data_IF_014618993102
#
_entry.id   IF_014618993102
#
_cell.length_a   1.000
_cell.length_b   1.000
_cell.length_c   1.000
_cell.angle_alpha   90.00
_cell.angle_beta   90.00
_cell.angle_gamma   90.00
#
_symmetry.space_group_name_H-M   'P 1'
#
loop_
_entity.id
_entity.type
_entity.pdbx_description
1 polymer ?
#
# COMPACT_ATOMS: atom_id res chain seq x y z
N UNK A 1 48.95 3.22 15.46
CA UNK A 1 49.24 1.96 15.58
C UNK A 1 48.15 1.26 16.48
N UNK A 2 46.89 0.95 16.56
CA UNK A 2 46.13 0.29 17.23
C UNK A 2 45.04 -0.67 16.84
N UNK A 3 44.91 -1.61 16.19
CA UNK A 3 44.18 -2.37 15.33
C UNK A 3 43.08 -2.96 15.85
N UNK A 4 41.70 -3.01 15.77
CA UNK A 4 40.77 -2.99 16.24
C UNK A 4 40.08 -4.29 15.21
N UNK A 5 40.23 -5.17 15.82
CA UNK A 5 39.38 -6.32 15.51
C UNK A 5 37.66 -6.60 14.74
N UNK A 6 37.46 -7.00 14.04
CA UNK A 6 36.08 -7.10 13.59
C UNK A 6 34.98 -7.88 14.31
N UNK A 7 33.80 -7.55 14.38
CA UNK A 7 32.64 -8.16 15.09
C UNK A 7 32.51 -9.64 14.55
N UNK A 8 31.94 -10.86 15.04
CA UNK A 8 31.52 -12.08 14.55
C UNK A 8 29.88 -12.34 14.31
N UNK A 9 29.79 -12.46 13.33
CA UNK A 9 27.98 -12.58 13.04
C UNK A 9 28.12 -13.86 12.72
N UNK A 10 27.12 -14.37 14.21
CA UNK A 10 26.62 -15.51 14.07
C UNK A 10 25.76 -16.27 13.55
N UNK A 11 26.18 -17.51 13.30
CA UNK A 11 25.40 -18.01 11.63
C UNK A 11 24.04 -18.59 12.70
N UNK A 12 22.81 -17.68 12.14
CA UNK A 12 21.80 -18.66 12.31
C UNK A 12 20.95 -19.42 11.09
N UNK A 13 20.90 -20.84 11.37
CA UNK A 13 20.51 -22.00 11.24
C UNK A 13 19.36 -22.20 10.69
N UNK A 14 18.76 -22.09 9.63
CA UNK A 14 17.79 -21.95 9.15
C UNK A 14 17.05 -23.54 8.63
N UNK A 15 16.42 -24.00 9.13
CA UNK A 15 16.25 -25.43 9.06
C UNK A 15 15.34 -25.76 7.23
N UNK A 16 14.78 -26.95 6.82
CA UNK A 16 14.65 -27.03 5.50
C UNK A 16 13.15 -27.46 5.49
N UNK A 17 12.55 -26.82 4.79
CA UNK A 17 11.07 -26.93 4.34
C UNK A 17 10.41 -25.77 3.29
N UNK A 18 9.98 -26.72 2.38
CA UNK A 18 9.38 -26.02 0.62
C UNK A 18 10.58 -25.93 -0.24
N UNK A 19 10.42 -26.92 -0.62
CA UNK A 19 11.34 -26.96 -1.71
C UNK A 19 10.43 -27.57 -2.90
N UNK A 20 9.45 -27.06 -3.47
CA UNK A 20 8.40 -28.05 -4.85
C UNK A 20 7.80 -26.88 -5.70
N UNK A 21 8.50 -26.69 -7.15
CA UNK A 21 7.93 -26.10 -8.15
C UNK A 21 8.07 -24.91 -9.22
N UNK A 22 9.40 -25.03 -9.65
CA UNK A 22 9.66 -24.36 -10.82
C UNK A 22 10.55 -24.80 -11.56
N UNK A 23 10.40 -25.84 -12.01
CA UNK A 23 11.13 -26.31 -12.80
C UNK A 23 10.48 -26.50 -14.15
N UNK A 24 10.90 -24.99 -15.39
CA UNK A 24 11.03 -25.47 -16.68
C UNK A 24 10.38 -24.01 -17.37
N UNK A 25 11.51 -23.35 -18.17
CA UNK A 25 11.51 -22.37 -19.36
C UNK A 25 12.34 -20.96 -19.08
N UNK A 26 13.43 -21.07 -19.36
CA UNK A 26 14.11 -19.53 -19.52
C UNK A 26 15.38 -19.84 -19.86
N UNK A 27 15.88 -20.16 -21.32
CA UNK A 27 16.97 -19.93 -21.62
C UNK A 27 16.95 -17.98 -21.22
N UNK A 28 18.00 -17.73 -20.31
CA UNK A 28 18.32 -15.90 -20.23
C UNK A 28 19.63 -16.25 -19.98
N UNK A 29 20.25 -15.80 -20.74
CA UNK A 29 21.76 -14.79 -21.66
C UNK A 29 22.74 -14.75 -20.45
N UNK A 30 23.76 -14.79 -20.40
CA UNK A 30 24.91 -14.93 -19.40
C UNK A 30 24.56 -12.97 -18.99
N UNK A 31 24.04 -13.20 -18.10
CA UNK A 31 24.01 -11.54 -17.57
C UNK A 31 25.64 -11.82 -16.35
N UNK A 32 26.08 -10.84 -16.92
CA UNK A 32 27.43 -10.42 -15.91
C UNK A 32 26.61 -9.94 -15.11
N UNK A 33 26.36 -10.46 -13.68
CA UNK A 33 25.89 -10.47 -12.63
C UNK A 33 26.40 -8.99 -11.58
N UNK A 34 25.94 -7.84 -11.43
CA UNK A 34 27.20 -7.07 -11.01
C UNK A 34 26.65 -7.09 -9.36
N UNK A 35 27.75 -6.91 -8.71
CA UNK A 35 27.81 -6.96 -7.20
C UNK A 35 26.77 -5.67 -7.06
N UNK A 36 25.99 -6.12 -5.84
CA UNK A 36 25.08 -5.15 -5.45
C UNK A 36 25.72 -3.63 -5.17
N UNK A 37 26.61 -3.86 -4.57
CA UNK A 37 27.19 -2.63 -4.02
C UNK A 37 27.85 -1.48 -5.06
N UNK A 38 27.96 -2.06 -6.07
CA UNK A 38 28.86 -1.48 -7.35
C UNK A 38 27.67 -0.79 -8.33
N UNK A 39 26.53 -1.73 -8.29
CA UNK A 39 24.81 -1.34 -9.02
C UNK A 39 24.24 -0.74 -8.42
N UNK A 40 24.26 -0.68 -7.03
CA UNK A 40 23.58 0.31 -6.71
C UNK A 40 24.43 1.50 -6.72
N UNK A 41 25.59 1.35 -6.34
CA UNK A 41 26.72 3.31 -6.45
C UNK A 41 26.48 3.68 -7.71
N UNK A 42 26.38 2.72 -8.60
CA UNK A 42 25.94 3.28 -10.30
C UNK A 42 24.92 3.51 -10.64
N UNK A 43 23.80 2.91 -9.70
CA UNK A 43 22.13 3.67 -10.07
C UNK A 43 22.56 5.04 -9.22
N UNK A 44 23.02 4.97 -8.22
CA UNK A 44 22.86 6.75 -7.67
C UNK A 44 23.82 7.52 -8.77
N UNK A 45 24.53 7.55 -9.22
CA UNK A 45 25.01 8.31 -10.46
C UNK A 45 24.08 8.31 -11.10
N UNK A 46 23.16 7.57 -12.11
CA UNK A 46 22.73 7.81 -12.71
C UNK A 46 21.54 8.83 -12.32
N UNK A 47 20.93 8.29 -11.03
CA UNK A 47 19.96 9.67 -10.69
C UNK A 47 20.36 10.74 -10.20
N UNK A 48 21.51 10.64 -10.15
CA UNK A 48 22.04 12.51 -10.26
C UNK A 48 22.21 13.45 -11.24
N UNK A 49 22.61 12.22 -12.34
CA UNK A 49 22.31 12.77 -13.87
C UNK A 49 20.59 12.95 -14.20
N UNK A 50 19.53 13.07 -13.71
CA UNK A 50 18.41 12.42 -13.80
C UNK A 50 17.74 11.39 -14.93
N UNK A 51 18.77 10.82 -15.11
CA UNK A 51 18.90 9.24 -15.88
C UNK A 51 18.07 8.02 -14.95
N UNK A 52 16.90 8.18 -14.81
CA UNK A 52 16.44 7.73 -13.62
C UNK A 52 15.79 6.11 -14.41
N UNK A 53 15.43 6.07 -15.75
CA UNK A 53 15.33 4.80 -16.28
C UNK A 53 16.81 4.02 -16.49
N UNK A 54 17.80 4.53 -16.50
CA UNK A 54 19.39 4.01 -17.10
C UNK A 54 19.50 3.31 -15.16
N UNK A 55 18.81 3.92 -14.33
CA UNK A 55 19.19 3.64 -12.78
C UNK A 55 18.47 2.41 -12.60
N UNK A 56 17.24 1.83 -12.81
CA UNK A 56 16.57 1.05 -12.78
C UNK A 56 16.87 -0.06 -13.78
N UNK A 57 17.63 0.41 -15.27
CA UNK A 57 18.23 -1.04 -15.97
C UNK A 57 19.69 -1.08 -15.19
N UNK A 58 20.13 -0.41 -14.23
CA UNK A 58 21.81 -1.05 -13.54
C UNK A 58 20.94 -1.66 -12.79
N UNK A 59 19.87 -1.37 -11.94
CA UNK A 59 19.31 -2.46 -10.70
C UNK A 59 18.87 -3.63 -10.68
N UNK A 60 18.79 -3.60 -12.36
CA UNK A 60 17.38 -4.92 -12.45
C UNK A 60 18.91 -5.84 -13.06
N UNK A 61 19.92 -5.57 -12.96
CA UNK A 61 21.07 -6.44 -13.11
C UNK A 61 21.65 -6.64 -12.11
N UNK A 62 21.37 -5.92 -10.67
CA UNK A 62 22.02 -6.42 -9.61
C UNK A 62 21.50 -8.40 -9.16
N UNK A 63 22.38 -8.99 -8.87
CA UNK A 63 22.18 -10.02 -8.38
C UNK A 63 20.84 -10.28 -6.97
N UNK A 64 20.23 -10.95 -7.16
CA UNK A 64 18.76 -11.15 -5.94
C UNK A 64 18.92 -11.42 -5.06
N UNK A 65 20.75 -12.47 -4.47
CA UNK A 65 21.20 -13.20 -3.79
C UNK A 65 21.43 -11.88 -2.61
N UNK A 66 21.42 -10.42 -2.64
CA UNK A 66 21.78 -9.32 -1.70
C UNK A 66 20.80 -8.40 -1.77
N UNK A 67 19.81 -8.64 -1.98
CA UNK A 67 18.16 -7.87 -1.95
C UNK A 67 17.87 -7.29 -0.56
N UNK A 68 18.40 -8.29 0.35
CA UNK A 68 18.45 -7.20 1.90
C UNK A 68 18.93 -5.56 2.46
N UNK A 69 19.28 -5.38 0.98
CA UNK A 69 20.16 -4.00 1.28
C UNK A 69 18.78 -2.74 1.17
N UNK A 70 18.93 -2.33 2.13
CA UNK A 70 17.63 -0.85 2.61
C UNK A 70 18.06 -0.15 1.35
N UNK A 71 19.46 0.40 0.70
CA UNK A 71 19.68 1.04 -0.08
C UNK A 71 19.48 0.96 -1.59
N UNK A 72 19.57 -0.61 -1.95
CA UNK A 72 18.93 -1.23 -3.11
C UNK A 72 17.38 0.05 -3.21
N UNK A 73 15.95 -1.06 -2.51
CA UNK A 73 14.92 -0.41 -2.12
C UNK A 73 14.86 0.91 -2.23
N UNK A 74 15.47 1.99 -1.87
CA UNK A 74 15.61 3.18 -1.82
C UNK A 74 15.54 3.70 -2.72
N UNK A 75 17.00 3.35 -3.78
CA UNK A 75 17.76 3.76 -4.53
C UNK A 75 16.42 3.62 -6.18
N UNK A 76 15.86 2.51 -5.99
CA UNK A 76 15.04 1.78 -6.72
C UNK A 76 13.53 2.49 -6.74
N UNK A 77 13.22 2.67 -5.83
CA UNK A 77 11.96 3.90 -5.04
C UNK A 77 12.07 5.51 -5.43
N UNK A 78 12.90 5.78 -5.30
CA UNK A 78 13.13 7.03 -6.08
C UNK A 78 13.27 7.18 -7.50
N UNK A 79 14.24 6.24 -8.41
CA UNK A 79 14.39 5.85 -9.49
C UNK A 79 12.60 6.31 -10.19
N UNK A 80 11.59 5.53 -9.89
CA UNK A 80 10.44 4.52 -9.87
C UNK A 80 9.98 6.90 -9.80
N UNK A 81 9.90 7.23 -8.47
CA UNK A 81 9.44 8.62 -8.22
C UNK A 81 9.81 10.19 -9.85
N UNK A 82 11.10 9.59 -9.59
CA UNK A 82 11.53 10.73 -10.73
C UNK A 82 11.01 10.38 -12.44
N UNK A 83 10.53 9.43 -12.21
CA UNK A 83 9.71 8.51 -13.74
C UNK A 83 7.99 9.23 -13.53
N UNK A 84 7.69 9.39 -12.71
CA UNK A 84 6.45 9.75 -11.74
C UNK A 84 5.56 8.63 -11.35
N UNK A 85 6.24 7.48 -11.22
CA UNK A 85 5.78 5.67 -11.33
C UNK A 85 5.26 5.75 -9.79
N UNK A 86 4.62 6.83 -9.28
CA UNK A 86 4.34 7.04 -7.61
C UNK A 86 3.76 5.53 -6.54
N UNK A 87 2.88 5.26 -8.04
CA UNK A 87 2.10 3.67 -7.19
C UNK A 87 3.19 2.67 -6.92
N UNK A 88 4.32 2.55 -8.08
CA UNK A 88 5.81 1.75 -8.06
C UNK A 88 6.47 1.76 -7.18
N UNK A 89 7.15 3.21 -7.02
CA UNK A 89 7.79 3.44 -5.70
C UNK A 89 7.13 3.35 -4.27
N UNK A 90 6.09 3.51 -3.87
CA UNK A 90 5.74 2.93 -3.04
C UNK A 90 5.53 1.72 -2.63
N UNK A 91 5.13 0.36 -3.65
CA UNK A 91 5.35 -0.72 -3.39
C UNK A 91 6.50 -1.06 -3.19
N UNK A 92 7.74 -0.69 -4.27
CA UNK A 92 9.09 -0.73 -3.93
C UNK A 92 9.57 -0.67 -2.51
N UNK A 93 9.48 0.48 -2.09
CA UNK A 93 9.69 1.04 -0.72
C UNK A 93 8.81 0.02 0.04
N UNK A 94 7.64 -0.06 0.52
CA UNK A 94 6.89 -1.13 1.11
C UNK A 94 8.21 -2.39 1.37
N UNK A 95 8.46 -3.07 0.17
CA UNK A 95 8.92 -4.07 -0.01
C UNK A 95 10.08 -4.03 0.52
N UNK A 96 11.26 -3.35 0.77
CA UNK A 96 12.23 -2.85 1.82
C UNK A 96 12.19 -2.31 2.92
N UNK A 97 10.98 -1.98 3.21
CA UNK A 97 10.58 -1.47 4.79
C UNK A 97 9.96 -2.94 5.56
N UNK A 98 9.75 -4.00 4.84
CA UNK A 98 9.29 -5.19 5.19
C UNK A 98 10.86 -6.06 5.72
N UNK A 99 11.74 -5.54 4.83
CA UNK A 99 12.69 -6.26 5.74
C UNK A 99 14.19 -5.44 6.73
N UNK A 100 13.50 -3.91 6.55
CA UNK A 100 14.18 -3.24 7.38
C UNK A 100 13.41 -1.78 8.09
N UNK A 101 12.32 -1.83 8.82
CA UNK A 101 11.26 -1.44 8.89
C UNK A 101 11.64 0.08 10.25
N UNK A 102 12.92 -0.34 10.33
CA UNK A 102 12.84 1.41 10.61
C UNK A 102 14.18 2.05 10.20
N UNK A 103 14.44 1.81 9.24
CA UNK A 103 15.02 2.23 8.30
C UNK A 103 14.75 4.34 7.65
N UNK A 104 14.56 5.16 8.24
CA UNK A 104 14.29 6.49 8.26
C UNK A 104 14.25 7.11 6.32
N UNK A 105 15.37 6.50 6.10
CA UNK A 105 15.30 7.08 4.49
C UNK A 105 14.35 6.66 3.62
N UNK A 106 14.19 5.09 3.69
CA UNK A 106 13.09 4.08 3.35
C UNK A 106 11.70 4.56 3.31
N UNK A 107 11.87 4.89 5.03
CA UNK A 107 10.29 5.37 5.60
C UNK A 107 9.85 7.24 4.72
N UNK A 108 10.73 7.76 4.56
CA UNK A 108 10.63 8.91 4.22
C UNK A 108 10.62 8.90 2.49
N UNK A 109 11.24 8.07 1.74
CA UNK A 109 10.89 7.89 -0.03
C UNK A 109 9.53 7.41 0.42
N UNK A 110 8.86 5.95 0.91
CA UNK A 110 7.71 5.58 0.83
C UNK A 110 6.54 6.38 1.37
N UNK A 111 6.49 7.59 2.30
CA UNK A 111 5.87 8.87 2.07
C UNK A 111 5.81 9.73 1.27
N UNK A 112 6.82 9.89 0.82
CA UNK A 112 6.78 10.47 -0.76
C UNK A 112 6.24 10.29 -1.60
N UNK A 113 6.41 8.84 -1.91
CA UNK A 113 5.71 8.12 -3.09
C UNK A 113 4.29 8.17 -2.85
N UNK A 114 4.03 7.76 -1.61
CA UNK A 114 2.51 7.44 -0.92
C UNK A 114 1.49 9.05 -1.29
N UNK A 115 2.78 10.26 -0.34
CA UNK A 115 2.18 11.59 -1.15
C UNK A 115 1.68 11.99 -2.59
N UNK A 116 2.70 11.63 -3.48
CA UNK A 116 2.04 11.87 -5.24
C UNK A 116 1.37 10.79 -5.14
N UNK A 117 1.40 9.47 -4.83
CA UNK A 117 0.31 8.60 -5.35
C UNK A 117 -1.20 8.84 -4.73
N UNK A 118 -1.24 10.10 -3.68
CA UNK A 118 -2.53 10.86 -3.67
C UNK A 118 -3.17 10.10 -2.61
N UNK A 119 -2.48 9.35 -1.99
CA UNK A 119 -3.01 7.54 -0.69
C UNK A 119 -2.40 8.41 0.50
N UNK A 120 -3.04 9.61 0.70
CA UNK A 120 -3.00 10.33 2.04
C UNK A 120 -3.23 9.77 3.39
N UNK A 121 -4.23 8.33 3.65
CA UNK A 121 -4.34 8.16 4.38
C UNK A 121 -3.23 7.46 5.22
N UNK A 122 -2.53 5.90 3.82
CA UNK A 122 -1.48 5.52 4.16
C UNK A 122 -0.14 6.50 4.40
N UNK A 123 -0.37 7.66 4.04
CA UNK A 123 0.92 8.97 3.52
C UNK A 123 0.99 8.77 5.53
N UNK A 124 -0.11 9.15 6.07
CA UNK A 124 -0.32 9.72 7.65
C UNK A 124 -0.10 8.61 8.30
N UNK A 125 -0.58 7.15 8.36
CA UNK A 125 -0.45 6.28 9.08
C UNK A 125 1.40 5.85 9.37
N UNK A 126 1.92 6.05 8.07
CA UNK A 126 3.14 5.73 7.94
C UNK A 126 4.17 7.07 8.30
N UNK A 127 3.69 8.15 8.41
CA UNK A 127 4.59 9.31 9.23
C UNK A 127 4.35 9.19 10.22
N UNK A 128 3.02 8.85 10.70
CA UNK A 128 2.42 8.77 12.17
C UNK A 128 4.16 7.95 13.02
N UNK A 129 3.94 6.79 12.40
CA UNK A 129 4.80 5.68 12.47
C UNK A 129 6.54 6.02 12.97
N UNK A 130 6.79 6.87 11.15
CA UNK A 130 8.44 7.64 11.45
C UNK A 130 8.49 8.58 12.40
N UNK A 131 7.58 9.18 12.72
CA UNK A 131 7.33 10.62 13.69
C UNK A 131 8.08 9.99 15.48
N UNK A 132 7.25 8.67 15.25
CA UNK A 132 7.35 8.30 16.59
C UNK A 132 8.84 7.37 17.27
N UNK A 133 9.78 6.80 15.58
CA UNK A 133 11.09 6.47 15.88
C UNK A 133 11.85 7.39 15.88
N UNK A 134 11.56 8.71 15.07
CA UNK A 134 12.23 9.79 14.60
C UNK A 134 11.96 10.79 14.84
N UNK A 135 11.38 11.70 16.18
CA UNK A 135 10.54 12.85 16.75
C UNK A 135 11.43 13.93 16.22
N UNK A 136 12.28 14.04 16.00
CA UNK A 136 13.75 15.38 15.73
C UNK A 136 14.13 15.20 14.16
N UNK A 137 13.60 14.22 13.40
CA UNK A 137 14.07 14.64 11.83
C UNK A 137 13.24 15.61 11.07
N UNK A 138 13.98 16.69 10.94
CA UNK A 138 13.32 17.81 9.66
C UNK A 138 12.27 17.58 8.71
N UNK A 139 12.34 16.60 7.90
CA UNK A 139 12.27 15.84 6.81
C UNK A 139 11.14 15.10 6.80
N UNK A 140 10.68 14.42 7.92
CA UNK A 140 9.72 14.40 8.45
C UNK A 140 8.56 15.31 8.81
N UNK A 141 9.10 16.25 9.63
CA UNK A 141 7.92 17.53 9.82
C UNK A 141 7.80 18.37 8.68
N UNK A 142 9.00 18.26 7.60
CA UNK A 142 7.96 18.84 6.54
C UNK A 142 7.24 18.17 5.56
N UNK A 143 7.04 16.61 4.97
CA UNK A 143 6.31 15.62 4.91
C UNK A 143 4.97 15.85 5.56
N UNK A 144 4.94 16.14 6.81
CA UNK A 144 3.70 16.46 7.90
C UNK A 144 2.92 17.61 7.39
N UNK A 145 3.89 18.92 7.04
CA UNK A 145 3.25 20.13 6.59
C UNK A 145 2.63 20.06 5.20
N UNK A 146 2.99 19.08 4.14
CA UNK A 146 2.75 19.01 2.62
C UNK A 146 1.42 18.03 3.27
N UNK A 147 1.23 16.80 3.54
CA UNK A 147 0.31 16.14 4.02
C UNK A 147 -0.92 17.27 4.41
N UNK A 148 -0.87 18.36 5.70
CA UNK A 148 -1.69 18.72 5.85
C UNK A 148 -2.24 19.71 5.35
N UNK A 149 -1.54 20.30 4.52
CA UNK A 149 -1.76 21.54 3.22
C UNK A 149 -2.72 20.56 2.14
N UNK A 150 -2.62 19.67 2.02
CA UNK A 150 -3.76 18.26 0.85
C UNK A 150 -4.99 18.31 1.46
N UNK A 151 -4.72 18.11 2.68
CA UNK A 151 -6.09 17.73 4.02
C UNK A 151 -7.06 19.22 4.23
N UNK A 152 -6.64 20.46 4.13
CA UNK A 152 -6.90 21.85 4.08
C UNK A 152 -7.37 21.93 2.79
N UNK A 153 -6.92 21.63 1.66
CA UNK A 153 -7.35 21.67 0.15
C UNK A 153 -8.72 20.91 -0.26
N UNK A 154 -8.87 19.51 0.35
CA UNK A 154 -9.84 18.78 0.52
C UNK A 154 -11.11 18.58 1.13
N UNK A 155 -10.71 19.25 2.25
CA UNK A 155 -11.92 20.14 3.23
C UNK A 155 -12.13 21.85 3.36
N UNK A 156 -12.65 22.47 2.39
CA UNK A 156 -13.13 24.09 2.69
C UNK A 156 -13.33 24.00 3.77
N UNK A 157 -12.70 24.95 4.71
CA UNK A 157 -13.36 25.31 5.82
C UNK A 157 -14.56 25.48 5.72
N UNK A 158 -15.46 25.31 6.74
CA UNK A 158 -16.73 25.80 6.52
C UNK A 158 -16.35 27.50 6.77
N UNK A 159 -17.22 28.32 6.11
CA UNK A 159 -16.73 29.40 6.28
C UNK A 159 -17.72 30.17 8.12
N UNK A 160 -16.25 30.87 8.32
CA UNK A 160 -16.53 31.22 9.98
C UNK A 160 -17.94 31.53 9.90
N UNK A 161 -18.25 30.97 11.31
CA UNK A 161 -19.92 31.78 11.55
C UNK A 161 -19.76 33.31 11.35
N UNK A 162 -18.89 33.96 11.58
CA UNK A 162 -19.17 35.40 11.60
C UNK A 162 -18.87 35.69 9.65
N UNK A 163 -18.86 34.86 8.65
CA UNK A 163 -18.88 35.30 7.35
C UNK A 163 -20.10 34.69 7.22
N UNK A 164 -20.77 33.20 7.26
CA UNK A 164 -22.15 33.41 7.60
C UNK A 164 -23.45 34.39 7.78
N UNK A 165 -23.16 34.89 8.70
CA UNK A 165 -23.88 36.05 9.11
C UNK A 165 -23.81 37.76 7.78
N UNK A 166 -22.70 37.46 7.09
CA UNK A 166 -22.32 38.63 5.88
C UNK A 166 -23.02 38.44 4.69
N UNK A 167 -23.86 37.00 4.14
CA UNK A 167 -24.55 36.95 3.14
C UNK A 167 -25.85 38.13 2.90
N UNK A 168 -25.87 39.22 2.49
CA UNK A 168 -27.16 39.50 2.05
C UNK A 168 -28.50 38.77 1.44
N UNK A 169 -29.20 38.78 1.99
CA UNK A 169 -30.40 38.23 2.31
C UNK A 169 -31.36 38.02 0.78
N UNK A 170 -30.49 37.97 -0.34
CA UNK A 170 -30.87 37.56 -1.32
C UNK A 170 -31.12 36.20 -1.80
N UNK A 171 -31.27 35.19 -1.44
CA UNK A 171 -31.79 34.23 -1.55
C UNK A 171 -33.35 33.53 -1.87
N UNK A 172 -32.80 33.55 -3.26
CA UNK A 172 -34.56 33.34 -4.08
C UNK A 172 -35.49 32.55 -3.16
N UNK A 173 -36.04 32.67 -2.57
CA UNK A 173 -37.28 31.28 -2.02
C UNK A 173 -37.34 29.94 -2.90
N UNK A 174 -36.20 28.97 -2.51
CA UNK A 174 -35.82 27.63 -2.99
C UNK A 174 -37.16 27.10 -2.60
N UNK A 175 -37.80 26.85 -3.29
CA UNK A 175 -39.30 25.88 -3.21
C UNK A 175 -38.60 24.91 -2.52
N UNK A 176 -39.22 24.26 -1.31
CA UNK A 176 -38.96 23.29 -1.04
C UNK A 176 -38.75 22.03 -1.61
N UNK A 177 -37.41 21.83 -1.06
CA UNK A 177 -36.95 20.99 -2.16
C UNK A 177 -37.94 19.04 -2.50
N UNK A 178 -38.50 19.09 -1.51
CA UNK A 178 -40.15 17.89 -1.20
C UNK A 178 -41.04 18.87 -1.39
N UNK A 179 -41.93 17.94 -2.55
CA UNK A 179 -43.32 18.12 -2.14
C UNK A 179 -43.85 17.84 -0.90
N UNK A 180 -45.24 18.69 0.07
CA UNK A 180 -45.56 18.08 0.71
C UNK A 180 -46.22 17.11 0.74
N UNK A 181 -46.28 16.31 -0.45
CA UNK A 181 -46.78 15.21 -0.54
C UNK A 181 -45.35 13.88 -0.42
N UNK A 182 -44.69 14.53 -0.53
CA UNK A 182 -43.44 13.03 -0.85
C UNK A 182 -43.06 13.60 0.83
N UNK A 183 -42.48 14.41 1.48
CA UNK A 183 -42.94 14.81 3.41
C UNK A 183 -43.55 14.21 3.68
N UNK A 184 -45.35 13.58 3.41
CA UNK A 184 -45.73 12.61 4.00
C UNK A 184 -45.30 11.31 3.66
N UNK A 185 -45.22 10.92 2.58
CA UNK A 185 -44.92 9.68 2.12
C UNK A 185 -43.56 9.16 2.95
N UNK A 186 -42.95 9.87 3.48
CA UNK A 186 -41.41 9.90 4.08
C UNK A 186 -42.05 9.45 5.48
N UNK A 187 -42.95 10.11 6.03
CA UNK A 187 -43.27 10.09 7.26
C UNK A 187 -44.14 8.76 7.45
N UNK A 188 -45.05 8.15 6.55
CA UNK A 188 -45.43 7.01 6.50
C UNK A 188 -44.77 5.64 6.50
N UNK A 189 -43.45 5.96 5.27
CA UNK A 189 -42.37 4.43 5.33
C UNK A 189 -41.61 4.35 6.56
N UNK A 190 -41.32 5.55 7.62
CA UNK A 190 -40.94 5.22 8.81
C UNK A 190 -41.87 4.79 9.96
N UNK A 191 -43.39 4.95 9.85
CA UNK A 191 -44.23 4.15 10.97
C UNK A 191 -44.75 2.85 10.64
N UNK A 192 -44.34 2.04 9.51
CA UNK A 192 -44.64 0.75 9.23
C UNK A 192 -44.07 -0.08 10.89
N UNK A 193 -44.73 -1.01 10.94
CA UNK A 193 -43.74 -1.54 12.17
C UNK A 193 -42.98 -2.60 11.68
N UNK A 194 -42.21 -2.52 12.25
CA UNK A 194 -40.26 -3.31 11.77
C UNK A 194 -41.16 -4.46 10.87
N UNK A 195 -40.49 -5.17 9.92
CA UNK A 195 -40.17 -6.12 9.20
C UNK A 195 -39.37 -7.00 10.11
N UNK A 196 -40.22 -8.19 10.63
CA UNK A 196 -40.03 -9.49 11.30
C UNK A 196 -39.42 -10.14 10.18
N UNK A 197 -38.30 -10.41 10.37
CA UNK A 197 -37.19 -11.30 9.02
C UNK A 197 -38.13 -13.03 9.57
N UNK A 198 -38.78 -12.89 8.31
CA UNK A 198 -38.94 -14.55 8.57
C UNK A 198 -38.35 -15.68 8.04
N UNK A 199 -37.81 -15.95 9.35
CA UNK A 199 -36.65 -17.01 9.10
C UNK A 199 -37.01 -18.46 8.02
N UNK A 200 -36.71 -18.56 7.62
CA UNK A 200 -36.76 -20.03 6.91
C UNK A 200 -35.46 -21.17 6.99
N UNK A 201 -35.44 -21.85 7.79
CA UNK A 201 -34.74 -22.67 7.93
C UNK A 201 -34.51 -23.80 7.04
N UNK A 202 -35.39 -23.64 6.34
CA UNK A 202 -35.42 -24.68 4.98
C UNK A 202 -34.22 -24.73 3.97
N UNK A 203 -33.24 -23.77 3.85
CA UNK A 203 -32.66 -23.75 2.68
C UNK A 203 -31.06 -23.94 2.84
N UNK A 204 -30.91 -23.90 4.32
CA UNK A 204 -29.54 -24.34 4.54
C UNK A 204 -29.22 -26.19 4.67
N UNK A 205 -30.29 -26.31 5.42
CA UNK A 205 -30.47 -28.00 5.27
C UNK A 205 -30.41 -28.54 4.00
N UNK A 206 -31.05 -28.23 2.97
CA UNK A 206 -30.68 -28.74 1.27
C UNK A 206 -29.86 -28.91 1.28
N UNK A 207 -29.43 -27.11 0.94
CA UNK A 207 -27.93 -26.88 0.57
C UNK A 207 -26.35 -28.30 1.16
N UNK A 208 -26.82 -28.55 2.72
CA UNK A 208 -26.04 -29.15 2.85
C UNK A 208 -26.35 -30.63 2.52
N UNK A 209 -27.82 -31.01 2.11
CA UNK A 209 -28.15 -32.73 1.70
C UNK A 209 -27.45 -32.70 0.33
N UNK A 210 -27.25 -31.68 -0.27
CA UNK A 210 -26.41 -31.49 -2.04
C UNK A 210 -25.08 -31.91 -1.81
N UNK A 211 -24.47 -30.91 -1.02
CA UNK A 211 -23.28 -31.51 -1.09
C UNK A 211 -23.03 -32.88 -0.36
N UNK A 212 -23.44 -33.83 0.57
CA UNK A 212 -23.38 -34.83 0.83
C UNK A 212 -23.37 -36.02 0.11
N UNK A 213 -24.22 -35.52 -0.91
CA UNK A 213 -24.46 -36.69 -2.16
C UNK A 213 -23.58 -36.19 -3.50
N UNK A 214 -23.36 -35.18 -3.26
CA UNK A 214 -22.04 -35.05 -4.34
C UNK A 214 -20.76 -35.37 -3.80
N UNK A 215 -20.84 -35.29 -3.00
CA UNK A 215 -19.28 -35.57 -2.11
C UNK A 215 -19.23 -37.47 -1.98
N UNK A 216 -20.12 -38.24 -2.05
CA UNK A 216 -20.44 -39.74 -1.94
C UNK A 216 -20.10 -39.95 -3.19
N UNK A 217 -20.72 -39.28 -4.64
CA UNK A 217 -20.62 -39.85 -5.75
C UNK A 217 -19.38 -39.44 -6.12
N UNK A 218 -18.69 -38.61 -5.83
CA UNK A 218 -17.41 -38.34 -6.03
C UNK A 218 -16.62 -39.36 -5.42
N UNK A 219 -16.60 -39.67 -4.35
CA UNK A 219 -15.90 -40.59 -3.74
C UNK A 219 -15.99 -41.94 -4.70
N UNK A 220 -17.36 -42.65 -5.25
CA UNK A 220 -17.51 -43.59 -5.86
C UNK A 220 -17.19 -43.71 -6.74
N UNK A 221 -16.77 -42.67 -8.02
CA UNK A 221 -15.87 -42.35 -9.10
C UNK A 221 -14.41 -42.64 -8.70
N UNK A 222 -13.99 -41.99 -7.72
CA UNK A 222 -12.68 -42.02 -7.49
C UNK A 222 -11.95 -43.17 -6.77
N UNK A 223 -12.83 -44.25 -6.80
CA UNK A 223 -12.46 -45.46 -6.52
C UNK A 223 -12.49 -46.97 -7.63
N UNK A 224 -13.09 -46.32 -8.23
CA UNK A 224 -13.01 -46.96 -9.65
C UNK A 224 -12.74 -46.79 -10.89
N UNK A 225 -11.31 -46.27 -10.72
CA UNK A 225 -10.97 -45.90 -12.29
C UNK A 225 -10.12 -47.25 -12.65
N UNK A 226 -11.18 -47.55 -14.29
CA UNK A 226 -10.82 -48.24 -14.98
C UNK A 226 -9.75 -48.12 -15.74
#
# INVERSE_FOLDING_TARGET
>A
MAVRAPLECKNHRWGPVVLLGWALGGMIRGMAQLDAVKGVAQALKHLERGEAAQALRVLDKVSWADLGWPDYWRVRAEAFLLLGEARRAAKCAEEGLHEAPDNLELLVVYIRALLQAQDYHKAQEALNHASQLFPQSLELQQLAETLAQHETASHPLPPSPMEAWRQPKNRPSRKPLFDEAEARAIRRAFQTPAYKPRNRPGFVLRAFLCLLLGLGLYWLWARNPG
#
